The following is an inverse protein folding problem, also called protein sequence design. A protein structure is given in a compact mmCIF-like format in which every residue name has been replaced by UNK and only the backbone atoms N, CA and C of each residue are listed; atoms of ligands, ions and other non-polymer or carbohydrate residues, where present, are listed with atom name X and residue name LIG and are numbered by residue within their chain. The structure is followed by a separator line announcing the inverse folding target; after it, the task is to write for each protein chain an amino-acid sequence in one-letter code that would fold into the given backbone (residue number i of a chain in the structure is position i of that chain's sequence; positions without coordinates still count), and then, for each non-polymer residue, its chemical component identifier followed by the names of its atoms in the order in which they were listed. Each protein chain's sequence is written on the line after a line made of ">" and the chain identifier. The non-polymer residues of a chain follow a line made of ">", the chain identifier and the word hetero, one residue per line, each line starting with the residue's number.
data_IF_019616010787
#
_entry.id   IF_019616010787
#
_cell.length_a   1.000
_cell.length_b   1.000
_cell.length_c   1.000
_cell.angle_alpha   90.00
_cell.angle_beta   90.00
_cell.angle_gamma   90.00
#
_symmetry.space_group_name_H-M   'P 1'
#
loop_
_entity.id
_entity.type
_entity.pdbx_description
1 polymer ?
#
# COMPACT_ATOMS: atom_id res chain seq x y z
N UNK A 1 21.48 63.41 -49.63
CA UNK A 1 20.30 62.83 -48.18
C UNK A 1 19.94 61.66 -48.94
N UNK A 2 20.11 60.39 -48.81
CA UNK A 2 19.52 59.38 -49.03
C UNK A 2 18.53 59.03 -48.38
N UNK A 3 17.02 58.97 -48.79
CA UNK A 3 16.12 58.25 -48.08
C UNK A 3 15.90 56.54 -47.79
N UNK A 4 15.96 56.44 -46.62
CA UNK A 4 16.32 54.82 -46.35
C UNK A 4 14.65 54.83 -46.17
N UNK A 5 14.39 52.87 -47.12
CA UNK A 5 12.90 53.00 -46.57
C UNK A 5 12.95 52.07 -45.28
N UNK A 6 12.23 52.56 -44.50
CA UNK A 6 11.69 51.70 -43.23
C UNK A 6 10.99 50.56 -43.02
N UNK A 7 11.94 49.72 -42.70
CA UNK A 7 11.83 48.39 -42.52
C UNK A 7 10.70 48.40 -41.64
N UNK A 8 9.23 47.68 -41.96
CA UNK A 8 8.48 47.48 -40.73
C UNK A 8 8.76 46.15 -40.29
N UNK A 9 9.03 45.87 -39.23
CA UNK A 9 9.38 44.84 -38.36
C UNK A 9 7.93 44.21 -37.73
N UNK A 10 7.96 42.81 -38.47
CA UNK A 10 6.59 42.30 -37.98
C UNK A 10 7.29 41.13 -36.68
N UNK A 11 6.69 41.82 -35.18
CA UNK A 11 7.06 40.90 -33.84
C UNK A 11 6.37 39.62 -33.93
N UNK A 12 6.58 38.90 -34.60
CA UNK A 12 5.93 37.08 -34.24
C UNK A 12 5.98 36.81 -33.05
N UNK A 13 5.11 37.38 -32.06
CA UNK A 13 4.96 37.19 -31.07
C UNK A 13 4.89 35.52 -31.10
N UNK A 14 5.49 34.61 -30.48
CA UNK A 14 5.63 32.88 -30.20
C UNK A 14 4.87 32.98 -28.69
N UNK A 15 3.35 32.76 -29.17
CA UNK A 15 2.81 32.42 -27.63
C UNK A 15 3.18 30.89 -26.93
N UNK A 16 4.14 31.06 -26.27
CA UNK A 16 4.36 29.81 -25.33
C UNK A 16 3.18 29.17 -25.18
N UNK A 17 2.87 28.04 -25.75
CA UNK A 17 1.76 27.52 -25.71
C UNK A 17 1.35 26.75 -24.26
N UNK A 18 0.53 27.22 -23.09
CA UNK A 18 0.71 27.12 -22.12
C UNK A 18 0.79 25.57 -21.34
N UNK A 19 1.61 25.09 -21.49
CA UNK A 19 1.65 23.81 -21.13
C UNK A 19 1.34 23.00 -20.14
N UNK A 20 1.55 23.80 -18.94
CA UNK A 20 1.14 23.76 -17.25
C UNK A 20 -0.63 23.92 -17.52
N UNK A 21 -1.42 24.07 -18.46
CA UNK A 21 -2.98 24.00 -17.99
C UNK A 21 -4.04 22.72 -18.38
N UNK A 22 -3.37 21.93 -17.89
CA UNK A 22 -3.63 20.30 -18.16
C UNK A 22 -4.06 19.61 -16.98
N UNK A 23 -3.43 19.82 -15.97
CA UNK A 23 -3.31 18.82 -14.48
C UNK A 23 -5.01 18.28 -14.55
N UNK A 24 -6.02 18.64 -14.87
CA UNK A 24 -7.07 17.78 -15.20
C UNK A 24 -7.07 17.28 -16.43
N UNK A 25 -6.74 16.84 -17.34
CA UNK A 25 -6.54 15.84 -18.26
C UNK A 25 -5.41 14.76 -18.14
N UNK A 26 -4.41 15.04 -17.28
CA UNK A 26 -3.94 14.07 -16.70
C UNK A 26 -4.16 13.40 -15.57
N UNK A 27 -5.30 14.13 -14.94
CA UNK A 27 -6.25 13.15 -14.07
C UNK A 27 -6.95 12.57 -14.35
N UNK A 28 -7.82 12.96 -15.65
CA UNK A 28 -8.67 12.16 -16.10
C UNK A 28 -7.65 10.92 -16.61
N UNK A 29 -6.78 10.88 -17.42
CA UNK A 29 -6.28 9.95 -18.02
C UNK A 29 -5.61 9.01 -17.01
N UNK A 30 -5.39 9.11 -15.74
CA UNK A 30 -4.58 8.14 -14.93
C UNK A 30 -6.04 7.83 -14.05
N UNK A 31 -7.27 8.34 -13.75
CA UNK A 31 -8.24 7.71 -13.26
C UNK A 31 -8.79 6.82 -14.47
N UNK A 32 -9.04 7.20 -15.72
CA UNK A 32 -9.06 5.90 -16.37
C UNK A 32 -8.44 4.67 -16.87
N UNK A 33 -7.57 5.12 -16.90
CA UNK A 33 -6.33 3.63 -16.68
C UNK A 33 -6.28 3.00 -15.55
N UNK A 34 -6.77 3.72 -14.62
CA UNK A 34 -6.49 2.92 -13.34
C UNK A 34 -7.90 2.12 -12.87
N UNK A 35 -8.79 3.01 -13.88
CA UNK A 35 -10.33 1.91 -13.97
C UNK A 35 -10.27 1.00 -14.81
N UNK A 36 -9.67 0.67 -15.66
CA UNK A 36 -9.10 -0.37 -17.01
C UNK A 36 -8.20 -1.01 -16.39
N UNK A 37 -7.38 -1.15 -15.21
CA UNK A 37 -6.44 -1.84 -14.66
C UNK A 37 -7.02 -2.53 -13.43
N UNK A 38 -8.12 -2.24 -12.99
CA UNK A 38 -8.82 -2.63 -12.07
C UNK A 38 -9.21 -4.42 -12.52
N UNK A 39 -9.55 -4.47 -13.59
CA UNK A 39 -10.09 -6.49 -13.84
C UNK A 39 -8.78 -7.05 -13.70
N UNK A 40 -7.37 -6.18 -14.93
CA UNK A 40 -6.29 -6.92 -14.95
C UNK A 40 -5.82 -7.41 -13.52
N UNK A 41 -5.77 -6.26 -12.30
CA UNK A 41 -5.64 -6.72 -11.39
C UNK A 41 -5.91 -7.42 -10.24
N UNK A 42 -7.42 -7.85 -10.56
CA UNK A 42 -7.93 -9.07 -9.88
C UNK A 42 -7.67 -10.46 -10.60
N UNK A 43 -7.73 -10.27 -11.53
CA UNK A 43 -6.99 -11.59 -12.33
C UNK A 43 -5.88 -12.04 -11.85
N UNK A 44 -4.50 -11.44 -11.50
CA UNK A 44 -3.49 -11.25 -11.03
C UNK A 44 -3.65 -11.79 -10.04
N UNK A 45 -4.68 -11.15 -8.77
CA UNK A 45 -4.53 -11.69 -8.04
C UNK A 45 -5.35 -13.18 -7.71
N UNK A 46 -6.43 -13.22 -8.90
CA UNK A 46 -6.75 -14.49 -9.09
C UNK A 46 -5.91 -16.14 -9.09
N UNK A 47 -5.01 -15.09 -9.96
CA UNK A 47 -4.07 -16.16 -10.34
C UNK A 47 -2.76 -17.16 -9.39
N UNK A 48 -2.27 -15.54 -8.62
CA UNK A 48 -1.32 -15.89 -7.03
C UNK A 48 -2.02 -16.09 -6.09
N UNK A 49 -3.27 -15.46 -6.00
CA UNK A 49 -3.92 -16.08 -4.94
C UNK A 49 -3.68 -15.22 -2.93
N UNK A 50 -2.37 -15.05 -3.63
CA UNK A 50 -1.75 -14.11 -2.58
C UNK A 50 -0.51 -13.02 -3.11
N UNK A 51 -0.55 -12.05 -2.72
CA UNK A 51 0.39 -10.88 -2.63
C UNK A 51 1.05 -10.16 -1.39
N UNK A 52 2.28 -10.63 -1.23
CA UNK A 52 2.53 -10.67 0.29
C UNK A 52 3.83 -9.13 0.30
N UNK A 53 4.20 -8.24 0.94
CA UNK A 53 4.62 -7.66 0.90
C UNK A 53 5.67 -7.88 2.62
N UNK A 54 6.93 -9.24 2.26
CA UNK A 54 7.41 -9.38 3.33
C UNK A 54 8.13 -7.53 4.72
N UNK A 55 8.48 -7.82 5.48
CA UNK A 55 8.59 -6.93 6.52
C UNK A 55 10.23 -7.40 6.46
N UNK A 56 11.04 -6.25 6.34
CA UNK A 56 12.61 -5.68 6.89
C UNK A 56 12.81 -5.71 8.38
N UNK A 57 14.08 -5.55 8.79
CA UNK A 57 14.56 -5.68 9.99
C UNK A 57 14.55 -6.85 11.22
N UNK A 58 14.73 -6.46 12.57
CA UNK A 58 14.70 -7.28 13.20
C UNK A 58 12.84 -7.10 13.94
N UNK A 59 12.70 -8.18 13.62
CA UNK A 59 10.97 -8.70 13.96
C UNK A 59 10.91 -10.10 14.18
N UNK A 60 10.82 -10.63 15.06
CA UNK A 60 10.02 -12.06 14.87
C UNK A 60 9.09 -13.02 13.64
N UNK A 61 9.36 -13.94 13.62
CA UNK A 61 8.22 -14.66 12.25
C UNK A 61 8.15 -13.29 11.35
N UNK A 62 8.94 -12.76 10.50
CA UNK A 62 9.18 -12.08 9.62
C UNK A 62 7.41 -12.77 8.48
N UNK A 63 7.77 -13.73 8.12
CA UNK A 63 6.53 -14.23 7.59
C UNK A 63 5.10 -14.22 7.85
N UNK A 64 4.99 -14.45 8.98
CA UNK A 64 3.76 -14.17 9.57
C UNK A 64 3.57 -12.98 9.55
N UNK A 65 3.80 -11.89 10.24
CA UNK A 65 4.00 -10.48 10.05
C UNK A 65 3.93 -9.78 9.13
N UNK A 66 3.69 -9.84 7.97
CA UNK A 66 3.83 -9.10 6.64
C UNK A 66 3.52 -7.55 6.80
N UNK A 67 4.32 -6.63 6.10
CA UNK A 67 4.11 -5.10 6.34
C UNK A 67 2.02 -4.94 5.61
N UNK A 68 2.10 -5.71 4.55
CA UNK A 68 0.76 -5.54 4.04
C UNK A 68 0.53 -7.14 3.14
N UNK A 69 -0.19 -7.86 3.58
CA UNK A 69 -0.99 -8.69 3.21
C UNK A 69 -2.16 -8.90 2.17
N UNK A 70 -2.22 -8.93 0.83
CA UNK A 70 -3.49 -9.36 0.15
C UNK A 70 -3.67 -10.79 -0.40
N UNK A 71 -4.78 -10.98 -0.05
CA UNK A 71 -4.92 -12.56 -0.22
C UNK A 71 -6.60 -12.89 -0.86
N UNK A 72 -6.46 -13.17 -1.81
CA UNK A 72 -7.98 -13.94 -2.16
C UNK A 72 -8.42 -15.44 -1.42
N UNK A 73 -9.17 -15.03 -1.29
CA UNK A 73 -10.16 -16.52 -0.49
C UNK A 73 -10.99 -16.72 -1.42
N UNK A 74 -11.53 -18.08 -1.55
CA UNK A 74 -12.08 -18.71 -2.66
C UNK A 74 -13.00 -19.63 -2.56
N UNK A 75 -12.92 -19.90 -0.90
CA UNK A 75 -13.66 -21.49 -0.18
C UNK A 75 -15.09 -21.19 -0.37
N UNK A 76 -15.24 -22.74 -0.20
CA UNK A 76 -16.64 -22.96 -0.61
C UNK A 76 -17.81 -22.15 0.34
N UNK A 77 -17.38 -21.80 1.72
CA UNK A 77 -18.28 -20.97 2.76
C UNK A 77 -17.80 -19.85 3.07
N UNK A 78 -16.72 -19.54 2.77
CA UNK A 78 -16.22 -18.05 2.88
C UNK A 78 -15.18 -17.73 1.56
N UNK A 79 -15.29 -16.34 1.13
CA UNK A 79 -15.43 -15.63 0.06
C UNK A 79 -15.03 -14.60 0.34
N UNK A 80 -13.70 -13.90 -0.52
CA UNK A 80 -14.02 -12.68 -0.57
C UNK A 80 -12.02 -12.06 -0.22
N UNK A 81 -11.79 -10.25 0.00
CA UNK A 81 -10.41 -10.41 0.10
C UNK A 81 -9.77 -10.11 1.33
N UNK A 82 -9.06 -11.15 1.78
CA UNK A 82 -8.56 -10.63 3.12
C UNK A 82 -7.30 -9.62 3.02
N UNK A 83 -7.46 -8.46 3.59
CA UNK A 83 -6.24 -7.36 3.73
C UNK A 83 -5.48 -7.74 4.99
N UNK A 84 -4.59 -7.95 5.23
CA UNK A 84 -3.67 -7.67 6.28
C UNK A 84 -2.69 -6.91 6.36
N UNK A 85 -2.42 -6.12 7.39
CA UNK A 85 -1.11 -4.97 7.48
C UNK A 85 -0.90 -5.64 8.95
N UNK A 86 0.19 -5.33 9.31
CA UNK A 86 0.38 -5.30 10.72
C UNK A 86 1.76 -3.93 10.99
N UNK A 87 1.63 -3.32 12.32
CA UNK A 87 2.30 -2.20 12.96
C UNK A 87 3.43 -3.26 13.97
N UNK A 88 4.43 -2.33 13.87
CA UNK A 88 5.35 -2.59 15.23
C UNK A 88 5.33 -1.87 16.16
N UNK A 89 4.99 -2.11 17.34
CA UNK A 89 5.09 -1.30 18.66
C UNK A 89 6.18 -1.90 19.34
N UNK A 90 7.03 -1.01 19.56
CA UNK A 90 8.58 -1.35 20.61
C UNK A 90 8.67 -0.50 21.63
N UNK A 91 8.56 -1.38 22.47
CA UNK A 91 8.64 -0.86 24.46
C UNK A 91 9.82 -0.60 24.60
N UNK A 92 10.88 -1.25 24.51
CA UNK A 92 12.42 -1.34 24.84
C UNK A 92 12.95 -2.19 23.74
N UNK A 93 14.42 -2.15 24.07
CA UNK A 93 15.11 -3.36 22.75
C UNK A 93 14.87 -4.45 23.20
N UNK A 94 14.56 -5.15 24.22
CA UNK A 94 13.95 -6.14 24.38
C UNK A 94 12.62 -6.74 24.58
N UNK A 95 11.29 -5.82 24.52
CA UNK A 95 9.72 -6.01 24.36
C UNK A 95 9.86 -5.19 23.08
N UNK A 96 9.10 -6.01 22.55
CA UNK A 96 8.26 -5.57 21.55
C UNK A 96 7.28 -6.19 21.01
N UNK A 97 5.92 -5.86 20.51
CA UNK A 97 4.45 -6.14 20.41
C UNK A 97 4.65 -5.78 18.88
N UNK A 98 3.54 -6.39 18.15
CA UNK A 98 3.43 -6.72 16.50
C UNK A 98 2.13 -6.54 16.67
N UNK A 99 0.91 -5.50 16.29
CA UNK A 99 -0.50 -5.79 15.99
C UNK A 99 -0.92 -5.65 14.49
N UNK A 100 -1.17 -7.18 14.25
CA UNK A 100 -1.65 -7.39 13.06
C UNK A 100 -3.51 -7.03 12.97
N UNK A 101 -3.49 -5.86 12.17
CA UNK A 101 -4.92 -5.61 11.93
C UNK A 101 -5.65 -6.35 9.97
N UNK A 102 -6.14 -7.27 10.51
CA UNK A 102 -7.26 -8.22 9.38
C UNK A 102 -8.30 -7.70 9.00
N UNK A 103 -8.67 -7.21 7.71
CA UNK A 103 -9.69 -6.05 7.58
C UNK A 103 -9.78 -7.30 6.37
N UNK A 104 -11.79 -7.72 5.63
CA UNK A 104 -12.36 -8.79 5.16
C UNK A 104 -13.05 -7.40 4.15
N UNK A 105 -12.93 -7.49 2.81
CA UNK A 105 -13.15 -6.53 1.59
C UNK A 105 -13.97 -7.49 0.52
N UNK A 106 -15.51 -7.09 0.16
CA UNK A 106 -15.92 -7.85 -0.42
C UNK A 106 -16.47 -9.22 0.02
N UNK A 107 -16.60 -9.61 1.38
CA UNK A 107 -16.30 -10.92 2.31
C UNK A 107 -18.08 -11.48 2.12
N UNK A 108 -18.11 -12.57 1.62
CA UNK A 108 -19.26 -13.63 1.79
C UNK A 108 -18.82 -14.40 2.94
N UNK A 109 -19.63 -14.69 3.96
CA UNK A 109 -19.18 -15.61 5.42
C UNK A 109 -19.09 -14.70 6.64
N UNK A 110 -19.36 -15.98 7.56
CA UNK A 110 -19.01 -15.32 8.82
C UNK A 110 -17.95 -14.92 8.98
N UNK A 111 -17.17 -13.59 9.34
CA UNK A 111 -16.13 -12.90 9.57
C UNK A 111 -16.22 -11.38 9.14
N UNK A 112 -15.54 -11.12 10.33
CA UNK A 112 -15.41 -9.18 11.28
C UNK A 112 -14.30 -9.56 11.03
N UNK A 113 -13.99 -8.10 10.79
CA UNK A 113 -12.33 -6.80 10.98
C UNK A 113 -12.08 -7.45 12.42
N UNK A 114 -10.91 -7.93 12.33
CA UNK A 114 -9.93 -8.31 13.42
C UNK A 114 -8.65 -7.61 13.87
N UNK A 115 -7.93 -7.25 15.12
CA UNK A 115 -7.03 -6.59 15.19
C UNK A 115 -6.52 -7.64 16.22
N UNK A 116 -5.29 -8.15 16.28
CA UNK A 116 -4.76 -9.27 17.18
C UNK A 116 -3.29 -8.48 17.35
N UNK A 117 -2.82 -8.69 18.72
CA UNK A 117 -1.48 -8.26 18.93
C UNK A 117 -0.94 -9.12 19.44
N UNK A 118 0.60 -9.38 19.14
CA UNK A 118 1.61 -10.37 19.46
C UNK A 118 3.02 -9.77 20.16
N UNK A 119 2.98 -9.96 21.20
CA UNK A 119 3.96 -9.91 22.08
C UNK A 119 4.81 -10.81 21.82
N UNK A 120 6.07 -9.93 22.36
CA UNK A 120 7.51 -10.82 22.61
C UNK A 120 8.16 -10.10 23.56
N UNK A 121 9.80 -10.99 23.72
CA UNK A 121 10.30 -10.51 24.20
C UNK A 121 11.71 -11.20 24.72
N UNK A 122 12.58 -11.21 24.56
CA UNK A 122 14.21 -11.76 24.72
C UNK A 122 14.85 -10.82 25.72
N UNK A 123 15.73 -12.44 25.94
CA UNK A 123 16.94 -11.35 27.08
C UNK A 123 17.76 -10.74 27.20
N UNK A 124 18.23 -10.66 25.59
CA UNK A 124 19.51 -9.72 24.99
C UNK A 124 19.23 -9.86 23.41
N UNK A 125 20.30 -8.93 23.09
CA UNK A 125 19.97 -8.92 21.34
C UNK A 125 20.66 -9.76 20.33
N UNK A 126 20.89 -10.86 21.50
CA UNK A 126 21.97 -12.15 20.52
C UNK A 126 20.70 -13.30 20.61
N UNK A 127 19.92 -12.99 21.44
CA UNK A 127 18.73 -14.14 21.62
C UNK A 127 17.83 -13.94 20.74
N UNK A 128 17.43 -15.06 20.14
CA UNK A 128 15.93 -14.91 19.61
C UNK A 128 14.89 -14.96 20.09
N UNK A 129 13.84 -14.01 19.90
CA UNK A 129 12.60 -13.88 20.35
C UNK A 129 11.63 -14.96 20.77
N UNK A 130 11.37 -14.29 22.19
CA UNK A 130 10.44 -15.38 22.66
C UNK A 130 9.17 -14.59 22.74
N UNK A 131 7.80 -15.70 22.48
CA UNK A 131 6.38 -15.36 22.23
C UNK A 131 6.12 -14.90 23.66
N UNK A 132 5.59 -13.72 24.52
CA UNK A 132 5.05 -14.15 25.98
C UNK A 132 3.74 -14.09 25.32
N UNK A 133 2.80 -13.63 24.69
CA UNK A 133 1.57 -13.45 24.80
C UNK A 133 0.84 -12.91 23.27
N UNK A 134 -0.67 -13.67 23.03
CA UNK A 134 -1.44 -13.05 21.40
C UNK A 134 -2.36 -12.63 22.31
N UNK A 135 -2.76 -11.29 22.15
CA UNK A 135 -4.12 -10.59 22.85
C UNK A 135 -5.28 -10.62 21.41
N UNK A 136 -6.23 -10.55 21.82
CA UNK A 136 -7.27 -10.23 20.33
C UNK A 136 -7.50 -8.83 20.99
N UNK A 137 -7.21 -7.24 19.81
CA UNK A 137 -7.12 -6.00 20.34
C UNK A 137 -6.13 -5.46 19.80
N UNK A 138 -6.26 -4.08 19.78
CA UNK A 138 -4.66 -3.21 19.48
C UNK A 138 -3.74 -3.70 20.59
N UNK A 139 -2.41 -3.09 20.56
CA UNK A 139 -0.96 -2.85 21.31
C UNK A 139 -1.47 -1.99 22.31
N UNK A 140 -2.03 -1.98 23.28
CA UNK A 140 -1.90 -0.57 24.25
C UNK A 140 -0.67 -0.97 25.56
#
# INVERSE_FOLDING_TARGET
>A
MSDYPEIDYVVVERKRRAWWKRPGCLLILVAWLALMSVPFFILLLAFQGEMTLGRGGDVPNKHQHPVLQVRLIMDMDYRGLNITTSSVHRADSDNLCVQNNIRFLLWEGEGENVTNCHCYSREDETVDWASVGVESGACD
#
